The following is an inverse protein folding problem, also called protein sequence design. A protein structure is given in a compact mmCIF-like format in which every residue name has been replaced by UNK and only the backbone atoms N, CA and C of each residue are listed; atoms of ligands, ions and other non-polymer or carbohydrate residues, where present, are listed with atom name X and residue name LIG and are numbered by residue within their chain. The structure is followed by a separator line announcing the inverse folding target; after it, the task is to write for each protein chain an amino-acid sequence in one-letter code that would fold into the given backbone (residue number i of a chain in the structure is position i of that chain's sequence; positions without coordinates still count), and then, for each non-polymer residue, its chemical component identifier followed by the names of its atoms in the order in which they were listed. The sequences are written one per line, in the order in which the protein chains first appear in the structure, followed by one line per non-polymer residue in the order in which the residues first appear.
data_IF_262785644632
#
_entry.id   IF_262785644632
#
_cell.length_a   1.000
_cell.length_b   1.000
_cell.length_c   1.000
_cell.angle_alpha   90.00
_cell.angle_beta   90.00
_cell.angle_gamma   90.00
#
_symmetry.space_group_name_H-M   'P 1'
#
loop_
_entity.id
_entity.type
_entity.pdbx_description
1 polymer ?
#
# COMPACT_ATOMS: atom_id res chain seq x y z
N UNK A 1 15.80 -0.62 4.37
CA UNK A 1 15.08 0.45 5.39
C UNK A 1 14.22 0.08 6.33
N UNK A 2 14.09 -0.20 7.71
CA UNK A 2 13.12 -0.41 8.30
C UNK A 2 11.97 0.88 8.48
N UNK A 3 10.48 0.91 8.57
CA UNK A 3 9.81 2.12 8.82
C UNK A 3 9.60 1.87 10.41
N UNK A 4 9.61 1.00 11.17
CA UNK A 4 8.99 0.99 12.41
C UNK A 4 9.11 1.94 13.42
N UNK A 5 10.79 2.78 13.39
CA UNK A 5 11.30 3.74 14.65
C UNK A 5 10.26 4.77 14.02
N UNK A 6 10.09 5.05 13.22
CA UNK A 6 9.14 6.61 12.61
C UNK A 6 7.52 6.14 12.32
N UNK A 7 7.32 5.26 12.67
CA UNK A 7 5.57 4.59 12.61
C UNK A 7 4.73 5.34 13.72
N UNK A 8 3.99 5.94 13.51
CA UNK A 8 2.57 7.00 14.68
C UNK A 8 2.12 6.12 14.65
N UNK A 9 0.66 6.79 15.61
CA UNK A 9 -0.44 6.71 15.37
C UNK A 9 -1.01 5.20 15.12
N UNK A 10 -2.16 4.68 14.13
CA UNK A 10 -2.29 3.73 14.08
C UNK A 10 -1.75 2.56 13.16
N UNK A 11 -0.65 3.13 11.98
CA UNK A 11 0.67 2.21 11.81
C UNK A 11 1.48 1.72 13.28
N UNK A 12 1.63 2.20 14.27
CA UNK A 12 2.55 1.47 15.25
C UNK A 12 1.66 0.68 15.83
N UNK A 13 0.28 0.47 16.02
CA UNK A 13 -0.56 -0.38 15.83
C UNK A 13 -0.75 -1.76 15.08
N UNK A 14 -0.85 -1.53 13.94
CA UNK A 14 -1.09 -2.11 12.55
C UNK A 14 0.70 -3.37 12.91
N UNK A 15 1.84 -2.78 13.01
CA UNK A 15 3.09 -3.34 13.55
C UNK A 15 2.71 -4.22 14.29
N UNK A 16 2.70 -3.92 15.61
CA UNK A 16 1.93 -4.89 16.71
C UNK A 16 0.99 -5.74 16.30
N UNK A 17 -0.40 -5.66 15.89
CA UNK A 17 -1.09 -6.89 15.37
C UNK A 17 -0.77 -7.51 14.42
N UNK A 18 0.36 -7.27 13.51
CA UNK A 18 1.06 -8.09 12.24
C UNK A 18 2.50 -8.35 12.46
N UNK A 19 3.07 -9.04 13.30
CA UNK A 19 4.41 -8.46 13.29
C UNK A 19 5.39 -9.49 12.24
N UNK A 20 4.44 -10.05 11.26
CA UNK A 20 4.89 -11.41 9.95
C UNK A 20 5.12 -10.36 8.90
N UNK A 21 4.51 -8.73 8.80
CA UNK A 21 4.28 -8.13 7.94
C UNK A 21 6.14 -7.24 7.69
N UNK A 22 7.09 -7.90 8.76
CA UNK A 22 8.62 -7.21 8.60
C UNK A 22 8.53 -5.81 8.78
N UNK A 23 9.54 -5.88 7.52
CA UNK A 23 10.11 -3.71 7.45
C UNK A 23 9.38 -3.49 6.45
N UNK A 24 8.38 -3.92 5.84
CA UNK A 24 7.18 -3.35 4.78
C UNK A 24 6.05 -2.73 5.59
N UNK A 25 6.48 -1.31 5.12
CA UNK A 25 5.33 -0.26 5.49
C UNK A 25 4.02 -0.30 5.14
N UNK A 26 3.18 -0.74 5.73
CA UNK A 26 1.97 -1.07 5.61
C UNK A 26 0.58 0.25 4.84
N UNK A 27 -0.35 -0.03 4.07
CA UNK A 27 -1.35 1.40 3.43
C UNK A 27 -2.63 0.64 4.36
N UNK A 28 -2.94 0.60 5.96
CA UNK A 28 -3.67 -0.05 6.43
C UNK A 28 -5.73 0.52 5.89
N UNK A 29 -5.30 1.84 5.31
CA UNK A 29 -7.01 2.36 5.00
C UNK A 29 -6.36 3.86 4.55
N UNK A 30 -7.23 4.79 4.41
CA UNK A 30 -7.18 6.18 3.56
C UNK A 30 -8.00 6.69 4.52
N UNK A 31 -8.41 6.63 5.51
CA UNK A 31 -9.55 7.69 6.38
C UNK A 31 -8.47 8.66 6.38
N UNK A 32 -8.84 10.45 7.14
CA UNK A 32 -8.05 11.19 7.55
C UNK A 32 -6.67 10.40 8.06
N UNK A 33 -7.15 10.29 9.26
CA UNK A 33 -5.94 9.91 10.48
C UNK A 33 -4.88 8.96 9.77
N UNK A 34 -5.47 8.10 9.58
CA UNK A 34 -4.71 7.02 8.14
C UNK A 34 -3.42 7.43 7.05
N UNK A 35 -4.13 8.04 6.45
CA UNK A 35 -3.81 8.97 5.04
C UNK A 35 -2.10 9.88 6.34
N UNK A 36 -2.43 10.69 7.19
CA UNK A 36 -1.82 11.82 7.85
C UNK A 36 -0.32 10.84 8.34
N UNK A 37 -0.92 9.66 9.17
CA UNK A 37 0.00 8.40 9.74
C UNK A 37 0.87 8.32 8.68
N UNK A 38 0.62 7.72 7.68
CA UNK A 38 1.36 7.12 6.67
C UNK A 38 2.21 8.55 6.19
N UNK A 39 1.82 9.16 5.49
CA UNK A 39 2.23 10.69 5.18
C UNK A 39 3.85 10.90 6.25
N UNK A 40 3.24 11.38 7.26
CA UNK A 40 4.57 11.64 8.30
C UNK A 40 5.19 10.35 8.48
N UNK A 41 4.89 8.77 8.65
CA UNK A 41 5.74 7.72 8.80
C UNK A 41 7.24 7.79 7.34
N UNK A 42 6.70 7.85 5.98
CA UNK A 42 6.85 7.91 5.12
C UNK A 42 8.37 9.09 4.94
N UNK A 43 7.97 10.06 5.37
CA UNK A 43 8.44 11.92 5.50
C UNK A 43 9.49 11.50 6.39
N UNK A 44 9.49 10.78 7.14
CA UNK A 44 10.25 10.96 8.21
C UNK A 44 11.63 9.53 8.21
N UNK A 45 11.15 8.73 8.04
CA UNK A 45 11.82 7.24 7.53
C UNK A 45 13.44 8.07 6.32
N UNK A 46 14.61 7.50 6.76
CA UNK A 46 15.70 8.07 6.22
C UNK A 46 15.95 6.44 4.87
N UNK A 47 15.16 7.68 3.97
CA UNK A 47 15.74 6.42 2.57
C UNK A 47 16.14 6.99 0.97
N UNK A 48 16.50 6.94 -0.03
CA UNK A 48 16.62 7.59 -0.94
C UNK A 48 15.45 7.79 -2.23
N UNK A 49 14.54 6.54 -1.62
CA UNK A 49 13.56 6.52 -2.82
C UNK A 49 12.64 6.06 -2.18
N UNK A 50 11.57 6.40 -2.20
CA UNK A 50 10.03 5.47 -2.00
C UNK A 50 9.38 4.43 -3.02
N UNK A 51 9.39 3.42 -2.75
CA UNK A 51 8.31 2.34 -3.81
C UNK A 51 6.90 2.59 -3.34
N UNK A 52 6.70 2.51 -4.42
CA UNK A 52 5.16 2.47 -4.23
C UNK A 52 4.40 0.80 -4.66
N UNK A 53 4.12 0.17 -4.08
CA UNK A 53 3.70 -1.06 -4.41
C UNK A 53 2.31 -1.29 -4.49
N UNK A 54 1.36 -0.19 -4.03
CA UNK A 54 -0.41 -0.23 -4.09
C UNK A 54 -0.74 -0.47 -5.65
N UNK A 55 -1.91 -1.38 -5.72
CA UNK A 55 -2.55 -1.11 -6.65
C UNK A 55 -2.90 -0.03 -7.49
N UNK A 56 -3.55 0.65 -6.25
CA UNK A 56 -3.51 2.43 -6.32
C UNK A 56 -2.49 3.24 -6.70
N UNK A 57 -2.93 4.23 -7.31
CA UNK A 57 -1.81 6.08 -7.16
C UNK A 57 -1.79 6.36 -5.46
N UNK A 58 -0.95 5.85 -4.78
CA UNK A 58 -0.77 6.78 -3.38
C UNK A 58 0.12 7.84 -3.52
N UNK A 59 0.31 8.57 -4.68
CA UNK A 59 0.59 10.16 -4.81
C UNK A 59 -0.83 10.83 -5.06
N UNK A 60 -1.46 9.80 -5.29
CA UNK A 60 -3.01 10.81 -5.73
C UNK A 60 -3.63 11.11 -3.75
N UNK A 61 -3.30 10.73 -2.73
CA UNK A 61 -3.72 10.61 -1.50
C UNK A 61 -3.09 10.59 -0.43
N UNK A 62 -1.11 10.84 -0.57
CA UNK A 62 -0.48 11.14 0.23
C UNK A 62 0.66 12.29 -0.39
N UNK A 63 1.09 13.26 0.35
CA UNK A 63 2.18 13.85 -0.12
C UNK A 63 3.54 13.64 -0.08
N UNK A 64 4.49 12.69 -0.91
CA UNK A 64 5.73 12.17 -0.27
C UNK A 64 6.90 12.98 -0.84
N UNK A 65 7.57 13.69 0.28
CA UNK A 65 8.52 14.60 -0.10
C UNK A 65 9.81 14.51 -0.41
N UNK A 66 10.10 13.10 -1.11
CA UNK A 66 11.20 12.28 -1.50
C UNK A 66 11.03 11.54 -2.98
N UNK A 67 11.94 11.50 -3.43
CA UNK A 67 11.75 10.53 -5.13
C UNK A 67 10.92 9.77 -4.74
N UNK A 68 10.05 9.21 -5.51
CA UNK A 68 9.10 8.41 -5.46
C UNK A 68 8.87 7.50 -6.85
N UNK A 69 8.83 5.72 -7.15
CA UNK A 69 8.80 5.75 -7.91
C UNK A 69 7.27 4.23 -7.53
N UNK A 70 6.23 4.23 -8.73
CA UNK A 70 5.00 3.50 -8.49
C UNK A 70 5.63 2.04 -9.57
N UNK A 71 4.74 1.31 -8.98
CA UNK A 71 5.11 -0.52 -9.26
C UNK A 71 3.69 -0.76 -10.03
N UNK A 72 3.49 -1.63 -10.51
CA UNK A 72 2.29 -1.61 -11.54
C UNK A 72 2.38 -3.15 -11.90
N UNK A 73 1.01 -3.79 -11.24
CA UNK A 73 1.22 -5.20 -11.54
C UNK A 73 -0.35 -5.48 -11.83
N UNK A 74 -1.01 -6.57 -12.17
CA UNK A 74 -2.33 -6.53 -12.65
C UNK A 74 -2.23 -8.19 -12.27
N UNK A 75 -3.68 -8.85 -11.58
CA UNK A 75 -4.30 -9.80 -11.46
C UNK A 75 -4.26 -10.37 -12.91
N UNK A 76 -3.53 -11.83 -12.60
CA UNK A 76 -3.40 -13.01 -14.04
C UNK A 76 -4.13 -14.60 -13.33
N UNK A 77 -5.49 -14.48 -13.54
CA UNK A 77 -6.35 -15.28 -13.47
C UNK A 77 -5.35 -16.67 -14.51
N UNK A 78 -5.47 -17.61 -13.60
CA UNK A 78 -4.82 -18.77 -14.11
C UNK A 78 -6.01 -19.81 -13.95
N UNK A 79 -6.67 -20.24 -15.04
CA UNK A 79 -7.62 -21.97 -15.41
C UNK A 79 -8.79 -20.83 -16.17
N UNK A 80 -9.98 -21.87 -16.51
CA UNK A 80 -10.69 -21.79 -16.84
C UNK A 80 -12.48 -22.44 -16.27
N UNK A 81 -13.46 -22.23 -15.86
CA UNK A 81 -13.71 -20.83 -16.94
C UNK A 81 -13.00 -19.92 -15.63
N UNK A 82 -12.75 -18.69 -16.51
CA UNK A 82 -12.38 -17.29 -15.74
C UNK A 82 -13.62 -16.25 -15.57
N UNK A 83 -13.10 -15.42 -14.42
CA UNK A 83 -14.30 -14.21 -14.39
C UNK A 83 -15.45 -13.40 -15.14
N UNK A 84 -14.77 -13.14 -16.38
CA UNK A 84 -14.65 -12.71 -17.77
C UNK A 84 -15.79 -13.46 -18.33
N UNK A 85 -15.56 -15.35 -18.51
CA UNK A 85 -16.53 -16.21 -19.12
C UNK A 85 -17.94 -16.58 -18.14
N UNK A 86 -17.76 -16.03 -17.30
CA UNK A 86 -18.83 -16.49 -16.26
C UNK A 86 -19.27 -15.57 -16.34
N UNK A 87 -19.02 -14.03 -16.05
CA UNK A 87 -19.82 -12.84 -16.39
C UNK A 87 -20.45 -12.64 -17.94
N UNK A 88 -19.87 -13.50 -18.83
CA UNK A 88 -20.50 -13.25 -20.40
C UNK A 88 -21.55 -14.55 -20.39
N UNK A 89 -21.97 -15.02 -19.98
CA UNK A 89 -23.51 -16.16 -19.70
C UNK A 89 -24.81 -15.12 -18.88
N UNK A 90 -24.29 -14.16 -18.45
CA UNK A 90 -25.28 -13.41 -17.67
C UNK A 90 -25.86 -12.09 -18.15
N UNK A 91 -25.03 -11.83 -19.33
CA UNK A 91 -25.32 -10.99 -19.78
C UNK A 91 -26.03 -11.09 -21.35
N UNK A 92 -26.33 -12.00 -21.83
CA UNK A 92 -26.93 -12.35 -23.00
C UNK A 92 -28.47 -12.20 -22.38
#
# INVERSE_FOLDING_TARGET
VDPRPWATGRLAETFELYPEIGTLLPAMGYGDEQVADLQKTINAVECDVVVIGTPIDLTRIVKIDKPTVRVSYELQEIGEPNLQQLLASFID
#
